data_IF_496052354543
#
_entry.id   IF_496052354543
#
_cell.length_a   1.000
_cell.length_b   1.000
_cell.length_c   1.000
_cell.angle_alpha   90.00
_cell.angle_beta   90.00
_cell.angle_gamma   90.00
#
_symmetry.space_group_name_H-M   'P 1'
#
loop_
_entity.id
_entity.type
_entity.pdbx_description
1 polymer ?
#
# COMPACT_ATOMS: atom_id res chain seq x y z
N UNK A 1 89.99 -29.75 47.82
CA UNK A 1 89.83 -28.93 47.17
C UNK A 1 88.33 -29.07 46.67
N UNK A 2 87.18 -28.47 47.49
CA UNK A 2 85.28 -28.17 47.47
C UNK A 2 85.50 -27.25 46.65
N UNK A 3 84.58 -27.51 45.76
CA UNK A 3 83.40 -26.27 44.53
C UNK A 3 82.11 -26.38 45.06
N UNK A 4 81.43 -25.75 45.86
CA UNK A 4 80.23 -26.04 46.30
C UNK A 4 79.11 -24.70 45.33
N UNK A 5 78.50 -25.61 44.40
CA UNK A 5 77.76 -24.65 43.43
C UNK A 5 76.74 -23.78 44.74
N UNK A 6 76.59 -23.07 44.55
CA UNK A 6 75.53 -21.72 45.26
C UNK A 6 73.89 -22.05 44.11
N UNK A 7 73.41 -22.86 44.23
CA UNK A 7 71.68 -22.33 43.61
C UNK A 7 71.27 -21.28 44.08
N UNK A 8 71.22 -20.34 43.49
CA UNK A 8 70.58 -18.83 43.71
C UNK A 8 69.45 -19.25 43.99
N UNK A 9 68.17 -18.85 44.88
CA UNK A 9 67.20 -19.14 45.17
C UNK A 9 66.20 -17.93 44.15
N UNK A 10 65.92 -17.88 42.81
CA UNK A 10 64.71 -17.69 42.29
C UNK A 10 63.67 -17.38 43.18
N UNK A 11 63.21 -16.01 43.53
CA UNK A 11 62.18 -15.70 44.22
C UNK A 11 60.79 -15.63 43.36
N UNK A 12 59.99 -16.55 43.80
CA UNK A 12 58.66 -17.21 42.57
C UNK A 12 57.63 -15.70 42.83
N UNK A 13 58.06 -14.72 42.30
CA UNK A 13 57.27 -13.74 42.47
C UNK A 13 56.50 -13.55 40.98
N UNK A 14 56.68 -14.57 39.79
CA UNK A 14 55.65 -14.40 39.21
C UNK A 14 54.42 -15.44 39.47
N UNK A 15 54.56 -16.23 40.05
CA UNK A 15 53.67 -17.02 40.09
C UNK A 15 51.98 -16.42 40.58
N UNK A 16 52.46 -15.45 42.07
CA UNK A 16 51.04 -14.69 42.58
C UNK A 16 50.86 -13.50 41.45
N UNK A 17 51.59 -12.83 40.69
CA UNK A 17 51.39 -11.84 39.38
C UNK A 17 50.24 -12.71 38.25
N UNK A 18 50.73 -13.88 37.76
CA UNK A 18 49.84 -14.70 36.83
C UNK A 18 49.05 -15.00 37.32
N UNK A 19 48.49 -15.43 38.68
CA UNK A 19 47.31 -16.14 39.45
C UNK A 19 46.14 -14.33 39.41
N UNK A 20 46.58 -13.41 39.44
CA UNK A 20 45.87 -11.79 39.84
C UNK A 20 45.72 -11.52 38.19
N UNK A 21 46.49 -11.65 37.42
CA UNK A 21 45.97 -11.51 35.99
C UNK A 21 45.63 -12.39 35.22
N UNK A 22 45.31 -13.84 35.50
CA UNK A 22 44.31 -14.98 35.69
C UNK A 22 42.85 -14.30 35.70
N UNK A 23 42.96 -14.02 37.10
CA UNK A 23 41.68 -13.42 37.60
C UNK A 23 41.17 -12.24 36.44
N UNK A 24 41.83 -11.39 36.55
CA UNK A 24 41.12 -10.22 35.38
C UNK A 24 41.45 -10.90 34.08
N UNK A 25 41.87 -11.60 33.63
CA UNK A 25 41.42 -12.03 31.96
C UNK A 25 40.26 -13.01 32.55
N UNK A 26 40.06 -14.17 32.89
CA UNK A 26 38.59 -14.45 33.41
C UNK A 26 37.55 -13.51 33.61
N UNK A 27 37.67 -12.35 34.04
CA UNK A 27 36.76 -11.44 34.60
C UNK A 27 35.96 -10.68 33.18
N UNK A 28 37.29 -10.19 32.19
CA UNK A 28 37.18 -9.85 30.79
C UNK A 28 36.40 -10.90 29.74
N UNK A 29 36.47 -12.18 29.83
CA UNK A 29 36.21 -13.14 28.96
C UNK A 29 34.78 -13.29 29.60
N UNK A 30 34.35 -13.41 30.78
CA UNK A 30 33.05 -13.50 31.40
C UNK A 30 32.08 -12.36 31.06
N UNK A 31 32.35 -11.13 31.06
CA UNK A 31 31.87 -9.60 30.95
C UNK A 31 31.86 -9.62 29.41
N UNK A 32 32.86 -10.51 28.28
CA UNK A 32 32.73 -10.02 26.63
C UNK A 32 31.57 -11.39 26.05
N UNK A 33 31.86 -12.22 27.02
CA UNK A 33 30.20 -13.45 27.02
C UNK A 33 28.59 -12.73 26.98
N UNK A 34 28.79 -12.30 28.54
CA UNK A 34 27.31 -11.58 28.39
C UNK A 34 27.37 -10.24 27.89
N UNK A 35 27.73 -9.51 27.59
CA UNK A 35 27.35 -8.73 26.39
C UNK A 35 27.31 -8.53 25.01
N UNK A 36 28.08 -10.12 24.78
CA UNK A 36 28.00 -10.62 23.21
C UNK A 36 26.52 -11.22 23.49
N UNK A 37 26.30 -12.08 24.27
CA UNK A 37 24.60 -12.71 24.48
C UNK A 37 23.77 -11.63 24.34
N UNK A 38 23.79 -10.85 25.50
CA UNK A 38 22.73 -9.67 25.34
C UNK A 38 22.56 -8.98 23.84
N UNK A 39 23.79 -8.54 23.12
CA UNK A 39 23.43 -8.32 21.87
C UNK A 39 22.86 -8.92 21.06
N UNK A 40 23.62 -10.48 20.87
CA UNK A 40 22.32 -11.67 20.17
C UNK A 40 21.37 -11.44 20.51
N UNK A 41 20.68 -11.37 21.57
CA UNK A 41 19.17 -11.71 22.09
C UNK A 41 18.57 -10.23 21.75
N UNK A 42 19.15 -9.03 21.69
CA UNK A 42 18.59 -8.06 21.47
C UNK A 42 18.34 -8.03 19.54
N UNK A 43 19.02 -8.50 18.73
CA UNK A 43 19.65 -8.29 17.45
C UNK A 43 17.90 -9.63 17.12
N UNK A 44 18.06 -10.58 17.82
CA UNK A 44 16.61 -12.03 18.05
C UNK A 44 15.31 -11.03 18.10
N UNK A 45 15.35 -10.23 19.35
CA UNK A 45 14.36 -9.37 19.88
C UNK A 45 14.04 -8.41 18.37
N UNK A 46 14.75 -7.74 17.44
CA UNK A 46 14.32 -7.04 16.97
C UNK A 46 14.21 -7.75 15.59
N UNK A 47 14.56 -8.59 15.55
CA UNK A 47 13.92 -9.36 14.15
C UNK A 47 13.23 -10.21 14.19
N UNK A 48 12.51 -10.26 15.12
CA UNK A 48 11.36 -10.72 15.80
C UNK A 48 10.19 -9.45 15.52
N UNK A 49 10.21 -8.58 16.32
CA UNK A 49 9.59 -7.11 15.79
C UNK A 49 9.05 -6.64 14.88
N UNK A 50 10.47 -6.84 13.99
CA UNK A 50 10.15 -6.33 12.40
C UNK A 50 9.69 -7.15 11.71
N UNK A 51 10.04 -8.64 11.81
CA UNK A 51 9.25 -9.40 10.76
C UNK A 51 7.27 -9.82 11.73
N UNK A 52 7.36 -9.29 12.88
CA UNK A 52 5.64 -9.44 13.30
C UNK A 52 5.11 -8.39 12.80
N UNK A 53 5.75 -7.19 12.72
CA UNK A 53 5.09 -5.65 12.15
C UNK A 53 4.96 -5.49 10.65
N UNK A 54 6.36 -6.44 10.05
CA UNK A 54 5.78 -6.42 8.26
C UNK A 54 4.87 -7.72 8.28
N UNK A 55 4.58 -8.62 8.80
CA UNK A 55 3.26 -9.83 8.57
C UNK A 55 1.99 -8.70 8.84
N UNK A 56 1.60 -8.52 9.96
CA UNK A 56 0.75 -7.63 10.44
C UNK A 56 0.13 -6.55 9.69
N UNK A 57 1.22 -5.38 9.25
CA UNK A 57 1.10 -4.70 7.84
C UNK A 57 0.50 -5.00 6.27
N UNK A 58 1.27 -5.89 6.11
CA UNK A 58 1.16 -6.71 4.74
C UNK A 58 -0.52 -7.48 5.05
N UNK A 59 -0.75 -7.99 5.85
CA UNK A 59 -2.28 -8.77 5.82
C UNK A 59 -3.33 -7.62 6.07
N UNK A 60 -3.24 -6.75 7.01
CA UNK A 60 -3.69 -5.31 7.00
C UNK A 60 -3.78 -4.48 5.33
N UNK A 61 -2.62 -4.94 5.06
CA UNK A 61 -3.05 -4.49 3.38
C UNK A 61 -3.68 -5.26 2.60
N UNK A 62 -3.93 -6.32 2.66
CA UNK A 62 -4.48 -7.30 2.21
C UNK A 62 -5.48 -7.21 2.16
N UNK A 63 -6.42 -7.12 3.52
CA UNK A 63 -7.48 -6.55 4.27
C UNK A 63 -8.57 -5.16 3.32
N UNK A 64 -7.09 -4.25 3.36
CA UNK A 64 -7.99 -3.16 2.87
C UNK A 64 -8.20 -3.23 1.40
N UNK A 65 -7.11 -4.05 0.72
CA UNK A 65 -7.59 -4.43 -1.04
C UNK A 65 -8.51 -5.40 -0.89
N UNK A 66 -9.07 -5.79 -0.23
CA UNK A 66 -10.28 -6.41 -0.25
C UNK A 66 -11.89 -5.34 0.20
N UNK A 67 -11.78 -4.48 1.01
CA UNK A 67 -12.50 -4.17 1.22
C UNK A 67 -13.91 -2.66 0.57
N UNK A 68 -14.29 -2.89 1.02
CA UNK A 68 -15.62 -2.02 0.01
C UNK A 68 -15.13 -0.83 0.22
N UNK A 69 -15.35 0.15 -0.44
CA UNK A 69 -15.35 1.69 -0.80
C UNK A 69 -16.61 2.33 -0.42
N UNK A 70 -16.55 3.19 0.47
CA UNK A 70 -17.34 4.40 0.88
C UNK A 70 -17.03 4.96 1.20
N UNK A 71 -17.63 6.41 0.15
CA UNK A 71 -16.86 8.13 0.48
C UNK A 71 -15.59 7.83 -0.18
N UNK A 72 -15.27 7.09 -1.32
CA UNK A 72 -13.72 7.13 -1.92
C UNK A 72 -12.33 6.52 -0.94
N UNK A 73 -12.98 6.15 0.42
CA UNK A 73 -12.65 5.54 1.18
C UNK A 73 -12.35 3.95 1.79
N UNK A 74 -11.64 2.95 1.43
CA UNK A 74 -11.63 1.48 2.08
C UNK A 74 -12.50 2.06 3.33
N UNK A 75 -13.16 0.95 3.39
CA UNK A 75 -13.69 0.67 4.61
C UNK A 75 -13.13 -0.68 5.72
N UNK A 76 -12.64 0.08 6.30
CA UNK A 76 -12.16 -1.24 7.33
C UNK A 76 -12.86 -1.96 8.67
N UNK A 77 -12.85 -3.26 8.60
CA UNK A 77 -14.02 -3.71 10.07
C UNK A 77 -13.06 -3.97 11.08
N UNK A 78 -13.39 -4.45 12.12
CA UNK A 78 -12.56 -4.90 13.51
C UNK A 78 -12.39 -6.69 13.01
N UNK A 79 -12.95 -7.19 12.28
CA UNK A 79 -12.35 -7.98 11.94
C UNK A 79 -10.70 -8.33 11.13
N UNK A 80 -10.46 -7.08 10.08
CA UNK A 80 -9.59 -7.18 9.34
C UNK A 80 -8.74 -6.38 10.97
N UNK A 81 -8.82 -5.44 11.56
CA UNK A 81 -7.86 -5.53 12.56
C UNK A 81 -7.24 -6.64 13.16
N UNK A 82 -8.38 -7.59 13.97
CA UNK A 82 -8.15 -8.78 14.79
C UNK A 82 -6.87 -10.10 13.26
N UNK A 83 -7.00 -9.73 12.25
CA UNK A 83 -6.50 -10.37 11.66
C UNK A 83 -5.15 -9.94 11.46
N UNK A 84 -4.89 -8.76 10.77
CA UNK A 84 -3.68 -8.46 11.26
C UNK A 84 -3.13 -8.72 12.47
N UNK A 85 -3.59 -8.82 13.76
CA UNK A 85 -2.84 -8.61 15.20
C UNK A 85 -2.46 -10.13 15.21
N UNK A 86 -3.30 -10.98 14.71
CA UNK A 86 -2.72 -12.07 14.92
C UNK A 86 -1.74 -12.95 13.38
N UNK A 87 -1.52 -11.97 12.20
CA UNK A 87 -1.20 -12.43 11.59
C UNK A 87 0.36 -12.37 12.00
N UNK A 88 0.62 -11.00 12.90
CA UNK A 88 1.74 -10.63 13.69
C UNK A 88 2.19 -11.28 14.59
N UNK A 89 1.19 -11.61 15.52
CA UNK A 89 1.53 -12.84 16.76
C UNK A 89 2.04 -14.32 15.89
N UNK A 90 1.02 -14.69 14.82
CA UNK A 90 1.77 -15.75 14.40
C UNK A 90 3.64 -16.09 13.36
N UNK A 91 3.57 -14.65 12.91
CA UNK A 91 5.27 -14.39 12.86
C UNK A 91 6.08 -14.64 14.13
N UNK A 92 5.66 -13.54 15.21
CA UNK A 92 6.50 -13.68 16.12
C UNK A 92 6.80 -14.81 16.57
N UNK A 93 6.36 -16.08 16.62
CA UNK A 93 5.77 -17.21 18.00
C UNK A 93 7.18 -18.08 16.73
N UNK A 94 7.16 -17.82 15.84
CA UNK A 94 8.14 -18.46 14.82
C UNK A 94 9.60 -17.67 15.09
N UNK A 95 9.76 -16.70 15.92
CA UNK A 95 10.89 -15.89 16.16
C UNK A 95 11.53 -16.48 17.17
N UNK A 96 12.79 -17.16 17.88
CA UNK A 96 13.39 -17.55 18.86
C UNK A 96 14.20 -15.97 19.65
N UNK A 97 14.08 -15.71 21.02
CA UNK A 97 14.69 -14.53 21.39
C UNK A 97 15.22 -15.07 22.88
N UNK A 98 16.26 -15.32 22.83
CA UNK A 98 17.70 -16.15 23.72
C UNK A 98 16.77 -17.52 24.29
N UNK A 99 16.46 -18.42 23.58
CA UNK A 99 16.16 -19.49 23.45
C UNK A 99 14.60 -19.77 24.28
N UNK A 100 13.53 -18.32 23.77
CA UNK A 100 12.28 -18.72 23.94
C UNK A 100 11.27 -18.62 22.79
N UNK A 101 10.53 -19.16 22.04
CA UNK A 101 9.08 -18.59 21.39
C UNK A 101 8.68 -17.37 21.55
N UNK A 102 8.30 -16.52 20.80
CA UNK A 102 7.87 -14.82 21.94
C UNK A 102 6.37 -15.00 21.30
N UNK A 103 5.55 -15.27 22.18
CA UNK A 103 4.30 -15.29 22.66
C UNK A 103 3.64 -13.35 22.55
N UNK A 104 3.34 -12.73 21.75
CA UNK A 104 2.95 -11.50 21.87
C UNK A 104 1.00 -11.37 22.36
N UNK A 105 1.17 -10.92 23.08
CA UNK A 105 -0.37 -9.92 23.89
C UNK A 105 -0.61 -9.27 22.86
N UNK A 106 -2.68 -8.81 23.11
CA UNK A 106 -3.01 -7.99 21.92
C UNK A 106 -2.23 -6.29 22.49
N UNK A 107 -2.13 -6.31 23.64
CA UNK A 107 -1.69 -5.02 23.88
C UNK A 107 0.13 -4.67 23.46
N UNK A 108 0.67 -5.87 22.98
CA UNK A 108 1.79 -5.41 22.34
C UNK A 108 2.16 -5.13 20.67
N UNK A 109 0.53 -5.15 20.47
CA UNK A 109 0.65 -4.84 18.98
C UNK A 109 -0.73 -3.27 18.63
N UNK A 110 -0.28 -2.55 18.44
CA UNK A 110 -0.65 -1.49 18.51
C UNK A 110 -1.26 -1.05 16.67
N UNK A 111 -2.13 -0.97 16.67
CA UNK A 111 -2.82 -0.34 14.99
C UNK A 111 -3.18 0.92 15.01
N UNK A 112 -3.05 1.48 14.16
CA UNK A 112 -2.97 2.93 13.81
C UNK A 112 -2.51 3.92 12.00
N UNK A 113 -3.27 5.09 12.23
CA UNK A 113 -2.58 5.46 11.06
C UNK A 113 -1.18 6.56 11.42
N UNK A 114 -0.31 6.41 10.52
CA UNK A 114 0.73 7.11 10.22
C UNK A 114 0.69 8.12 9.33
N UNK A 115 0.76 9.55 9.25
CA UNK A 115 0.64 10.62 8.59
C UNK A 115 2.43 10.37 7.61
N UNK A 116 3.10 10.27 8.43
CA UNK A 116 4.57 10.55 7.35
C UNK A 116 5.48 9.05 7.97
N UNK A 117 5.25 8.18 6.93
CA UNK A 117 6.50 7.19 7.71
C UNK A 117 7.80 7.52 7.75
N UNK A 118 8.40 8.30 7.28
CA UNK A 118 9.68 8.90 6.66
C UNK A 118 10.27 9.94 8.09
N UNK A 119 9.40 10.78 8.61
CA UNK A 119 9.29 11.22 10.09
C UNK A 119 9.77 10.32 11.17
N UNK A 120 11.08 9.80 11.59
CA UNK A 120 10.77 9.13 12.84
C UNK A 120 11.53 10.00 13.86
N UNK A 121 11.11 11.21 13.34
CA UNK A 121 11.08 12.53 15.17
C UNK A 121 9.83 12.52 15.94
N UNK A 122 8.73 11.76 14.80
CA UNK A 122 7.48 12.34 15.26
C UNK A 122 6.94 11.00 14.90
N UNK A 123 7.14 9.99 14.77
CA UNK A 123 6.29 8.45 14.37
C UNK A 123 5.34 8.37 15.56
N UNK A 124 4.22 8.73 15.76
CA UNK A 124 2.80 8.82 16.38
C UNK A 124 1.85 7.73 15.72
N UNK A 125 1.37 6.61 16.24
CA UNK A 125 -0.09 6.29 15.94
C UNK A 125 -1.45 7.36 15.79
N UNK A 126 -2.07 7.63 14.90
CA UNK A 126 -3.23 8.10 14.83
C UNK A 126 -4.08 7.22 15.13
N UNK A 127 -4.51 6.95 15.98
CA UNK A 127 -6.12 6.03 16.16
C UNK A 127 -7.74 6.61 16.31
N UNK A 128 -7.57 8.11 15.77
CA UNK A 128 -8.53 9.05 15.63
C UNK A 128 -9.36 8.25 14.59
N UNK A 129 -10.53 8.91 13.96
CA UNK A 129 -11.11 8.87 12.81
C UNK A 129 -11.32 7.88 12.09
N UNK A 130 -10.84 6.87 12.61
CA UNK A 130 -11.60 5.13 12.51
C UNK A 130 -12.98 4.56 12.78
N UNK A 131 -14.00 4.38 11.91
CA UNK A 131 -13.07 3.95 10.14
C UNK A 131 -12.95 4.37 9.19
N UNK A 132 -13.83 6.00 9.11
CA UNK A 132 -13.78 7.39 8.19
C UNK A 132 -12.18 7.23 7.62
N UNK A 133 -11.29 7.04 8.10
CA UNK A 133 -9.88 6.25 7.87
C UNK A 133 -9.13 5.55 8.05
N UNK A 134 -9.30 4.56 7.37
CA UNK A 134 -7.87 2.93 7.50
C UNK A 134 -7.28 3.44 7.84
N UNK A 135 -6.80 2.95 9.23
CA UNK A 135 -5.06 2.43 9.23
C UNK A 135 -4.36 1.43 8.82
N UNK A 136 -2.91 2.48 8.66
CA UNK A 136 -1.87 2.08 7.60
C UNK A 136 -0.59 1.59 7.86
N UNK A 137 -0.55 1.13 9.60
CA UNK A 137 0.18 1.18 10.68
C UNK A 137 0.39 0.45 11.35
N UNK A 138 1.11 -0.92 11.21
CA UNK A 138 1.29 -2.00 12.87
C UNK A 138 2.60 -1.68 13.59
N UNK A 139 2.39 -1.66 14.70
CA UNK A 139 3.61 -0.90 15.96
C UNK A 139 3.67 -2.63 16.44
N UNK A 140 4.57 -2.96 16.48
CA UNK A 140 5.17 -4.66 17.65
C UNK A 140 5.86 -4.01 18.78
N UNK A 141 5.69 -4.10 19.87
CA UNK A 141 7.04 -4.51 20.84
C UNK A 141 6.78 -5.60 21.19
N UNK A 142 8.39 -6.06 21.18
CA UNK A 142 8.44 -7.39 21.86
C UNK A 142 9.65 -7.49 23.03
N UNK A 143 9.06 -7.97 24.15
CA UNK A 143 10.05 -7.71 25.37
C UNK A 143 9.81 -9.24 25.99
N UNK A 144 10.86 -9.28 26.48
CA UNK A 144 11.58 -10.02 27.32
C UNK A 144 11.80 -9.54 29.02
N UNK A 145 10.91 -9.91 30.09
CA UNK A 145 10.83 -9.25 31.03
C UNK A 145 10.17 -9.69 32.53
N UNK A 146 9.90 -9.86 33.67
CA UNK A 146 9.39 -10.43 34.43
C UNK A 146 8.19 -10.90 33.88
N UNK A 147 7.26 -9.63 33.03
CA UNK A 147 5.66 -10.38 33.21
C UNK A 147 5.30 -10.75 31.35
N UNK A 148 6.45 -10.83 30.74
CA UNK A 148 6.34 -11.63 29.21
C UNK A 148 7.65 -12.20 29.17
N UNK A 149 7.13 -13.50 28.19
CA UNK A 149 8.06 -14.39 27.23
C UNK A 149 8.99 -15.22 28.40
N UNK A 150 8.50 -16.00 29.22
CA UNK A 150 9.42 -16.84 29.90
C UNK A 150 10.55 -16.21 30.79
N UNK A 151 10.48 -14.84 31.22
CA UNK A 151 11.23 -13.93 32.02
C UNK A 151 12.05 -13.48 31.46
N UNK A 152 13.06 -12.54 32.47
CA UNK A 152 14.23 -12.06 32.81
C UNK A 152 15.41 -12.99 31.94
N UNK A 153 15.94 -12.29 30.79
CA UNK A 153 17.47 -13.02 30.30
C UNK A 153 18.01 -13.07 31.36
N UNK A 154 18.68 -14.29 31.56
CA UNK A 154 19.62 -14.82 32.89
C UNK A 154 21.15 -14.62 32.02
N UNK A 155 22.07 -14.17 32.66
CA UNK A 155 23.31 -13.52 32.49
C UNK A 155 24.25 -15.06 32.74
N UNK A 156 25.20 -14.88 32.53
CA UNK A 156 26.31 -16.47 32.59
C UNK A 156 27.26 -16.00 33.50
N UNK A 157 27.73 -14.90 34.08
CA UNK A 157 28.92 -14.62 35.03
C UNK A 157 28.78 -13.16 35.37
N UNK A 158 27.86 -12.70 34.80
CA UNK A 158 27.28 -10.97 35.37
C UNK A 158 26.51 -11.12 36.89
N UNK A 159 26.05 -12.37 37.58
CA UNK A 159 25.72 -12.44 38.90
C UNK A 159 26.75 -12.71 39.99
N UNK A 160 28.01 -13.07 39.60
CA UNK A 160 29.29 -12.45 40.40
C UNK A 160 29.54 -11.21 40.93
N UNK A 161 29.27 -10.10 39.93
CA UNK A 161 28.85 -8.85 40.39
C UNK A 161 27.55 -8.59 41.24
N UNK A 162 27.04 -9.55 41.17
CA UNK A 162 25.29 -8.82 41.93
C UNK A 162 24.24 -8.99 40.50
N UNK A 163 24.22 -9.05 39.42
CA UNK A 163 23.28 -8.41 38.39
C UNK A 163 23.04 -9.79 37.68
N UNK A 164 21.81 -10.49 38.27
CA UNK A 164 21.46 -11.75 37.73
C UNK A 164 20.56 -11.99 36.30
N UNK A 165 19.73 -10.67 35.98
CA UNK A 165 19.22 -10.74 34.88
C UNK A 165 19.72 -9.56 33.84
N UNK A 166 18.83 -9.37 32.83
CA UNK A 166 18.57 -8.52 31.89
C UNK A 166 17.29 -8.05 30.96
N UNK A 167 16.72 -7.14 31.15
CA UNK A 167 15.35 -7.35 30.58
C UNK A 167 15.63 -6.47 28.62
N UNK A 168 15.29 -6.89 28.12
CA UNK A 168 15.46 -7.02 26.84
C UNK A 168 14.03 -6.20 26.15
N UNK A 169 13.89 -5.09 25.42
CA UNK A 169 12.90 -4.70 24.94
C UNK A 169 13.34 -3.94 23.50
N UNK A 170 12.12 -4.36 22.43
CA UNK A 170 12.63 -3.89 21.57
C UNK A 170 11.14 -3.43 20.57
N UNK A 171 11.12 -2.49 19.98
CA UNK A 171 9.58 -1.92 18.87
C UNK A 171 10.21 -1.68 17.69
N UNK A 172 8.94 -2.05 16.90
CA UNK A 172 9.57 -2.04 15.14
C UNK A 172 7.98 -2.01 14.78
N UNK A 173 8.10 -0.52 13.83
CA UNK A 173 6.44 -0.10 13.09
C UNK A 173 6.44 -0.08 11.81
N UNK A 174 5.88 -0.76 10.57
CA UNK A 174 5.44 -1.21 9.43
C UNK A 174 4.22 -0.11 8.88
N UNK A 175 4.42 0.50 7.85
CA UNK A 175 3.37 1.14 7.57
C UNK A 175 3.13 1.15 5.96
N UNK A 176 2.16 1.03 5.39
CA UNK A 176 1.58 1.23 3.89
C UNK A 176 1.12 2.55 4.02
N UNK A 177 2.69 3.39 3.28
CA UNK A 177 2.34 4.77 2.68
C UNK A 177 0.99 4.88 1.91
N UNK A 178 0.43 5.84 2.33
CA UNK A 178 -1.01 6.16 1.59
C UNK A 178 -0.99 7.97 0.84
N UNK A 179 -1.20 7.77 -0.74
CA UNK A 179 -1.13 9.02 -1.27
C UNK A 179 -1.82 8.80 -2.40
N UNK A 180 -2.09 10.07 -3.44
CA UNK A 180 -2.73 10.01 -5.10
C UNK A 180 -2.32 9.39 -5.31
N UNK A 181 -3.07 8.91 -6.63
CA UNK A 181 -3.03 8.22 -7.52
C UNK A 181 -1.82 8.82 -8.85
N UNK A 182 -1.01 8.07 -9.14
CA UNK A 182 0.08 9.09 -10.55
C UNK A 182 -0.84 8.04 -11.60
N UNK A 183 -1.60 8.63 -12.59
CA UNK A 183 -1.77 7.91 -13.38
C UNK A 183 -0.34 7.24 -14.60
N UNK A 184 -0.38 6.22 -14.59
CA UNK A 184 0.42 5.97 -15.68
C UNK A 184 -0.02 6.01 -17.28
N UNK A 185 0.86 6.12 -18.24
CA UNK A 185 0.18 6.31 -19.53
C UNK A 185 -0.01 5.11 -20.26
N UNK A 186 0.19 4.16 -20.29
CA UNK A 186 -0.20 2.34 -20.06
C UNK A 186 -1.37 2.00 -19.67
N UNK A 187 -2.20 2.77 -18.27
CA UNK A 187 -2.81 1.98 -17.52
C UNK A 187 -3.99 3.36 -18.34
N UNK A 188 -3.99 4.29 -18.88
CA UNK A 188 -5.24 5.64 -18.94
C UNK A 188 -6.48 5.10 -20.34
N UNK A 189 -7.39 5.36 -19.64
CA UNK A 189 -8.78 4.72 -20.42
C UNK A 189 -9.04 6.17 -21.58
N UNK A 190 -9.19 6.03 -23.07
CA UNK A 190 -10.11 6.61 -23.45
C UNK A 190 -11.08 7.59 -23.43
N UNK A 191 -12.25 7.13 -22.23
CA UNK A 191 -12.80 7.28 -21.59
C UNK A 191 -12.59 8.48 -20.03
N UNK A 192 -14.06 9.72 -20.38
CA UNK A 192 -13.55 10.79 -19.29
C UNK A 192 -15.20 10.38 -18.83
N UNK A 193 -15.26 10.55 -17.32
CA UNK A 193 -16.17 10.88 -16.47
C UNK A 193 -16.63 11.69 -15.77
N UNK A 194 -17.52 12.33 -15.26
CA UNK A 194 -18.18 13.73 -14.86
C UNK A 194 -17.76 13.34 -13.11
N UNK A 195 -17.15 14.03 -12.47
CA UNK A 195 -16.49 14.02 -11.14
C UNK A 195 -17.63 13.98 -10.29
N UNK A 196 -18.73 15.12 -10.47
CA UNK A 196 -19.59 14.78 -9.21
C UNK A 196 -20.48 13.64 -9.03
N UNK A 197 -20.46 12.66 -10.89
CA UNK A 197 -20.74 11.30 -10.27
C UNK A 197 -20.23 10.43 -10.21
N UNK A 198 -19.06 10.90 -10.34
CA UNK A 198 -18.14 9.66 -9.91
C UNK A 198 -18.21 9.61 -8.30
N UNK A 199 -18.05 11.08 -7.69
CA UNK A 199 -18.42 10.63 -6.71
C UNK A 199 -19.97 10.53 -5.76
N UNK A 200 -21.06 10.57 -6.85
CA UNK A 200 -22.30 10.02 -6.71
C UNK A 200 -21.77 8.60 -6.74
N UNK A 201 -21.01 7.64 -7.66
CA UNK A 201 -20.72 6.08 -7.16
C UNK A 201 -20.10 5.93 -6.03
N UNK A 202 -18.68 6.56 -5.66
CA UNK A 202 -18.16 5.97 -4.82
C UNK A 202 -19.22 6.47 -3.07
N UNK A 203 -20.01 7.23 -2.98
CA UNK A 203 -20.86 7.53 -2.08
C UNK A 203 -22.31 6.72 -1.90
N UNK A 204 -22.67 5.99 -2.90
CA UNK A 204 -23.59 4.43 -3.18
C UNK A 204 -23.53 3.45 -2.07
N UNK A 205 -24.69 3.30 -1.06
CA UNK A 205 -24.71 2.71 -0.02
C UNK A 205 -24.70 1.32 -1.01
N UNK A 206 -24.88 0.93 -2.24
CA UNK A 206 -25.57 -0.34 -2.86
C UNK A 206 -25.88 0.03 -4.35
N UNK A 207 -26.14 -1.20 -5.08
CA UNK A 207 -26.74 -1.02 -6.16
C UNK A 207 -28.28 -0.11 -6.22
N UNK A 208 -28.58 0.78 -6.84
CA UNK A 208 -29.95 1.88 -7.33
C UNK A 208 -29.43 2.79 -7.78
N UNK A 209 -30.23 3.90 -7.86
CA UNK A 209 -29.87 5.33 -8.74
C UNK A 209 -29.85 6.48 -7.96
N UNK A 210 -28.84 6.76 -7.71
CA UNK A 210 -28.40 8.42 -7.00
C UNK A 210 -28.25 9.81 -7.59
N UNK A 211 -28.51 10.77 -6.64
CA UNK A 211 -28.19 12.03 -7.16
C UNK A 211 -26.91 12.38 -7.51
N UNK A 212 -26.23 12.93 -8.61
CA UNK A 212 -25.20 13.35 -8.39
C UNK A 212 -25.33 14.81 -8.26
N UNK A 213 -24.51 16.06 -7.40
CA UNK A 213 -24.40 17.29 -7.39
C UNK A 213 -24.89 18.00 -8.60
N UNK A 214 -24.09 17.61 -9.94
CA UNK A 214 -24.09 17.89 -11.21
C UNK A 214 -26.12 17.96 -11.54
N UNK A 215 -26.88 17.11 -10.98
CA UNK A 215 -28.25 17.01 -10.67
C UNK A 215 -28.39 16.17 -11.82
N UNK A 216 -27.30 15.08 -12.38
CA UNK A 216 -27.83 14.14 -12.87
C UNK A 216 -28.01 12.74 -12.05
N UNK A 217 -28.26 11.38 -12.59
CA UNK A 217 -29.10 10.47 -12.21
C UNK A 217 -27.97 8.89 -12.45
N UNK A 218 -27.06 8.93 -11.56
CA UNK A 218 -26.05 7.62 -12.17
C UNK A 218 -26.71 6.22 -11.03
N UNK A 219 -26.80 5.80 -12.00
CA UNK A 219 -26.84 4.05 -11.90
C UNK A 219 -25.96 3.53 -11.56
N UNK A 220 -25.98 2.75 -10.24
CA UNK A 220 -24.88 1.73 -9.68
C UNK A 220 -25.62 0.36 -9.68
N UNK A 221 -25.04 -0.75 -10.18
CA UNK A 221 -25.09 -2.14 -10.01
C UNK A 221 -23.92 -2.90 -8.73
N UNK A 222 -24.32 -4.14 -8.64
CA UNK A 222 -23.34 -5.10 -7.85
C UNK A 222 -23.35 -6.56 -8.14
N UNK A 223 -22.53 -6.74 -9.50
CA UNK A 223 -23.30 -7.88 -10.29
C UNK A 223 -22.16 -8.62 -10.84
N UNK A 224 -20.84 -7.91 -10.54
CA UNK A 224 -19.51 -8.68 -10.97
C UNK A 224 -18.86 -8.71 -9.38
N UNK A 225 -18.16 -10.01 -9.26
CA UNK A 225 -17.16 -10.23 -8.80
C UNK A 225 -15.74 -9.74 -9.21
N UNK A 226 -14.68 -8.82 -8.67
CA UNK A 226 -13.01 -7.96 -8.54
C UNK A 226 -12.24 -8.97 -7.94
N UNK A 227 -11.55 -9.97 -8.37
CA UNK A 227 -10.57 -10.48 -7.73
C UNK A 227 -9.80 -9.14 -7.80
N UNK A 228 -9.32 -8.10 -6.60
CA UNK A 228 -8.12 -7.54 -6.43
C UNK A 228 -7.05 -8.15 -6.75
N UNK A 229 -6.74 -9.13 -6.71
CA UNK A 229 -5.57 -9.79 -6.81
C UNK A 229 -5.23 -10.51 -8.34
N UNK A 230 -5.91 -10.53 -9.37
CA UNK A 230 -6.45 -10.52 -10.80
C UNK A 230 -5.86 -9.17 -11.43
N UNK A 231 -4.87 -9.26 -12.38
CA UNK A 231 -4.80 -8.59 -13.42
C UNK A 231 -5.41 -9.03 -14.84
N UNK A 232 -5.94 -9.96 -14.94
CA UNK A 232 -6.91 -10.14 -16.35
C UNK A 232 -8.37 -11.07 -16.15
N UNK A 233 -8.90 -10.68 -16.78
CA UNK A 233 -10.38 -11.58 -17.17
C UNK A 233 -11.02 -12.52 -15.99
N UNK A 234 -10.14 -13.24 -15.86
CA UNK A 234 -10.60 -14.74 -14.99
C UNK A 234 -10.49 -14.31 -13.36
N UNK A 235 -10.29 -12.81 -13.23
CA UNK A 235 -10.37 -11.84 -12.33
C UNK A 235 -11.73 -11.06 -11.93
N UNK A 236 -12.55 -11.17 -12.78
CA UNK A 236 -13.99 -10.87 -12.97
C UNK A 236 -15.16 -12.12 -13.14
N UNK A 237 -15.97 -12.04 -12.34
CA UNK A 237 -16.85 -12.99 -12.27
C UNK A 237 -18.55 -12.51 -11.93
N UNK A 238 -19.08 -13.50 -12.48
CA UNK A 238 -20.86 -12.62 -12.07
C UNK A 238 -21.09 -13.28 -10.83
N UNK A 239 -21.78 -11.93 -10.22
CA UNK A 239 -21.83 -12.14 -8.60
C UNK A 239 -21.92 -11.25 -8.06
N UNK A 240 -22.24 -10.66 -6.79
CA UNK A 240 -22.09 -9.86 -6.09
C UNK A 240 -20.83 -9.63 -5.21
N UNK A 241 -20.31 -8.46 -4.99
CA UNK A 241 -19.14 -8.46 -4.03
C UNK A 241 -19.63 -7.44 -3.20
N UNK A 242 -20.04 -6.92 -2.89
CA UNK A 242 -20.44 -5.58 -2.12
C UNK A 242 -20.08 -4.19 -3.06
N UNK A 243 -19.26 -4.24 -3.36
CA UNK A 243 -18.44 -3.34 -4.29
C UNK A 243 -19.80 -2.84 -5.72
N UNK A 244 -20.04 -1.35 -5.65
CA UNK A 244 -20.34 -0.97 -6.70
C UNK A 244 -20.29 -0.61 -7.83
N UNK A 245 -20.82 -1.22 -9.28
CA UNK A 245 -19.74 -0.77 -10.57
C UNK A 245 -21.23 0.00 -11.14
N UNK A 246 -20.40 0.86 -11.96
CA UNK A 246 -21.31 1.93 -13.15
C UNK A 246 -21.16 1.98 -14.21
N UNK A 247 -22.08 2.54 -15.19
CA UNK A 247 -21.76 2.82 -16.58
C UNK A 247 -20.92 3.53 -16.74
N UNK A 248 -19.79 3.76 -17.50
CA UNK A 248 -19.28 5.05 -17.74
C UNK A 248 -19.41 5.13 -19.33
N UNK A 249 -19.77 4.37 -19.94
CA UNK A 249 -20.37 5.26 -21.16
C UNK A 249 -21.80 4.35 -21.63
N UNK A 250 -22.76 5.08 -22.26
CA UNK A 250 -22.32 6.60 -22.60
C UNK A 250 -22.53 6.94 -21.51
N UNK A 251 -21.30 8.31 -21.26
CA UNK A 251 -21.22 9.19 -20.26
C UNK A 251 -22.89 11.00 -20.43
N UNK A 252 -23.06 11.40 -19.47
CA UNK A 252 -24.46 11.96 -19.32
C UNK A 252 -23.42 13.77 -19.91
N UNK A 253 -23.14 13.83 -21.16
CA UNK A 253 -22.11 14.56 -22.16
C UNK A 253 -23.06 15.30 -23.03
N UNK A 254 -22.22 16.03 -23.97
CA UNK A 254 -23.38 16.80 -24.83
C UNK A 254 -23.04 15.73 -26.12
N UNK A 255 -24.54 16.27 -26.93
CA UNK A 255 -24.93 15.32 -28.32
C UNK A 255 -23.93 15.41 -28.81
N UNK A 256 -23.50 14.00 -29.18
CA UNK A 256 -22.15 13.42 -30.20
C UNK A 256 -20.86 12.72 -30.03
N UNK A 257 -20.64 13.37 -28.22
CA UNK A 257 -19.10 12.65 -27.45
C UNK A 257 -20.20 12.75 -26.41
N UNK A 258 -20.06 11.31 -26.31
CA UNK A 258 -20.43 10.34 -25.35
C UNK A 258 -19.17 10.32 -24.00
N UNK A 259 -18.56 10.94 -24.16
CA UNK A 259 -17.06 11.14 -22.72
C UNK A 259 -15.93 10.57 -23.40
N UNK A 260 -15.33 10.48 -24.92
CA UNK A 260 -14.78 9.82 -25.27
C UNK A 260 -13.27 10.91 -25.62
N UNK A 261 -12.58 10.94 -25.05
CA UNK A 261 -11.21 11.73 -24.95
C UNK A 261 -10.64 11.35 -26.91
N UNK A 262 -9.67 12.44 -27.03
CA UNK A 262 -9.19 12.08 -28.45
C UNK A 262 -7.49 12.30 -27.46
N UNK A 263 -7.20 10.92 -27.92
CA UNK A 263 -5.62 10.56 -27.53
C UNK A 263 -4.50 10.93 -28.89
N UNK A 264 -4.65 11.67 -30.06
CA UNK A 264 -3.99 11.98 -31.05
C UNK A 264 -3.09 13.28 -30.84
N UNK A 265 -2.77 13.99 -30.71
CA UNK A 265 -1.62 15.38 -31.29
C UNK A 265 -2.45 16.65 -32.58
N UNK A 266 -2.89 15.26 -33.63
CA UNK A 266 -2.80 15.51 -35.04
C UNK A 266 -4.47 14.79 -35.33
N UNK A 267 -5.07 14.82 -36.38
CA UNK A 267 -6.78 14.27 -37.08
C UNK A 267 -5.45 13.12 -37.74
N UNK A 268 -4.52 12.47 -37.77
CA UNK A 268 -3.94 11.70 -38.05
C UNK A 268 -4.41 9.88 -37.09
N UNK A 269 -5.44 9.89 -37.90
CA UNK A 269 -5.93 8.46 -37.29
C UNK A 269 -7.07 8.18 -36.54
N UNK A 270 -8.06 8.58 -36.50
CA UNK A 270 -9.35 8.15 -35.93
C UNK A 270 -9.59 6.98 -35.90
N UNK A 271 -8.64 6.22 -36.53
CA UNK A 271 -8.99 4.35 -37.38
C UNK A 271 -9.37 3.70 -36.64
N UNK A 272 -10.16 2.53 -36.46
CA UNK A 272 -10.24 1.63 -35.38
C UNK A 272 -9.41 1.22 -34.84
N UNK A 273 -7.62 1.15 -35.77
CA UNK A 273 -6.42 0.24 -35.20
C UNK A 273 -6.29 1.34 -34.06
N UNK A 274 -5.78 2.56 -34.31
CA UNK A 274 -4.93 3.55 -33.39
C UNK A 274 -5.75 3.55 -32.18
N UNK A 275 -6.97 3.70 -32.28
CA UNK A 275 -7.71 3.25 -30.64
C UNK A 275 -7.99 2.43 -30.14
N UNK A 276 -7.56 1.15 -31.27
CA UNK A 276 -7.55 -0.17 -30.33
C UNK A 276 -5.97 -0.56 -29.56
N UNK A 277 -5.12 -0.06 -30.08
CA UNK A 277 -3.66 0.40 -29.31
C UNK A 277 -3.52 1.09 -28.46
N UNK A 278 -4.06 2.37 -28.57
CA UNK A 278 -4.63 3.10 -27.48
C UNK A 278 -5.03 2.71 -25.83
N UNK A 279 -6.15 1.85 -26.29
CA UNK A 279 -6.79 1.20 -25.40
C UNK A 279 -6.51 -0.15 -24.42
N UNK A 280 -5.41 -0.93 -25.37
CA UNK A 280 -4.57 -2.05 -25.36
C UNK A 280 -3.15 -1.47 -24.15
N UNK A 281 -2.25 -0.83 -25.31
CA UNK A 281 -1.18 -0.26 -24.62
C UNK A 281 -0.78 1.16 -23.77
N UNK A 282 -2.19 2.20 -24.07
CA UNK A 282 -2.07 3.18 -23.59
C UNK A 282 -1.47 4.18 -24.93
N UNK A 283 -1.61 5.93 -24.47
CA UNK A 283 -1.16 6.46 -25.25
C UNK A 283 0.36 6.33 -25.22
N UNK A 284 1.31 7.01 -25.70
CA UNK A 284 3.11 7.63 -25.74
C UNK A 284 2.58 8.94 -25.78
N UNK A 285 4.12 9.37 -25.39
CA UNK A 285 3.99 10.68 -25.61
C UNK A 285 4.71 11.11 -27.24
N UNK A 286 5.03 9.93 -27.96
CA UNK A 286 5.43 10.01 -29.00
C UNK A 286 3.96 10.31 -30.58
N UNK A 287 2.88 10.16 -29.92
CA UNK A 287 1.52 10.13 -30.22
C UNK A 287 1.02 11.17 -29.35
N UNK A 288 1.02 11.77 -28.27
CA UNK A 288 0.63 12.64 -27.91
C UNK A 288 1.60 13.62 -26.76
N UNK A 289 2.14 14.79 -27.12
CA UNK A 289 3.14 15.12 -26.53
C UNK A 289 2.61 16.13 -24.86
N UNK A 290 1.16 16.43 -25.15
CA UNK A 290 0.92 17.06 -23.83
C UNK A 290 0.03 16.00 -22.81
N UNK A 291 0.51 14.83 -23.08
CA UNK A 291 0.45 13.90 -22.57
C UNK A 291 0.98 13.82 -21.03
N UNK A 292 2.27 14.55 -20.62
CA UNK A 292 3.18 14.79 -19.58
C UNK A 292 2.61 15.78 -18.81
N UNK A 293 1.73 16.66 -19.12
CA UNK A 293 1.12 17.85 -18.85
C UNK A 293 -0.47 16.85 -17.83
N UNK A 294 -1.06 16.27 -18.94
CA UNK A 294 -2.16 15.75 -18.40
C UNK A 294 -2.45 14.84 -17.35
N UNK A 295 -1.40 13.83 -17.36
CA UNK A 295 -0.84 13.11 -16.01
C UNK A 295 -0.60 13.79 -14.68
N UNK A 296 -0.49 15.63 -14.98
CA UNK A 296 -0.42 16.37 -13.71
C UNK A 296 -1.74 16.80 -13.49
N UNK A 297 -2.71 16.84 -14.07
CA UNK A 297 -3.87 17.14 -13.74
C UNK A 297 -4.45 17.19 -12.26
N UNK A 298 -4.92 18.24 -11.73
CA UNK A 298 -5.66 18.11 -10.49
C UNK A 298 -6.69 18.92 -10.29
N UNK A 299 -7.52 19.30 -9.18
CA UNK A 299 -8.70 19.92 -9.11
C UNK A 299 -8.26 21.31 -8.97
N UNK A 300 -6.31 21.45 -8.57
CA UNK A 300 -6.03 22.77 -8.46
C UNK A 300 -4.87 22.93 -9.87
N UNK A 301 -4.97 22.15 -10.66
CA UNK A 301 -4.27 22.18 -11.80
C UNK A 301 -5.03 21.44 -13.17
N UNK A 302 -6.50 22.18 -13.77
CA UNK A 302 -7.06 21.16 -14.19
C UNK A 302 -6.35 21.52 -15.40
N UNK A 303 -6.33 20.51 -16.56
CA UNK A 303 -5.90 20.31 -17.88
C UNK A 303 -7.16 20.12 -18.94
N UNK A 304 -7.11 20.56 -19.87
CA UNK A 304 -7.83 20.44 -21.05
C UNK A 304 -7.08 19.68 -22.29
N UNK A 305 -8.60 18.56 -22.66
CA UNK A 305 -8.34 17.64 -23.26
C UNK A 305 -9.68 17.74 -24.50
N UNK A 306 -8.86 17.61 -25.74
CA UNK A 306 -9.81 17.02 -26.74
C UNK A 306 -10.39 16.39 -26.64
N UNK A 307 -12.13 15.89 -26.82
CA UNK A 307 -12.57 15.00 -27.13
C UNK A 307 -12.99 14.37 -28.99
N UNK A 308 -12.96 13.06 -29.10
CA UNK A 308 -13.46 12.32 -30.39
C UNK A 308 -14.71 12.19 -30.41
N UNK A 309 -15.34 12.58 -31.42
CA UNK A 309 -17.10 11.78 -31.55
C UNK A 309 -16.55 10.05 -31.73
N UNK A 310 -16.76 9.35 -30.06
CA UNK A 310 -17.88 8.64 -30.37
C UNK A 310 -16.36 6.84 -30.76
N UNK A 311 -17.15 5.94 -29.82
CA UNK A 311 -16.80 4.55 -29.82
C UNK A 311 -17.11 3.81 -31.14
N UNK A 312 -16.76 3.77 -32.11
CA UNK A 312 -17.70 2.27 -32.79
C UNK A 312 -17.78 0.90 -32.11
N UNK A 313 -18.73 0.06 -32.59
CA UNK A 313 -18.59 -1.17 -32.26
C UNK A 313 -17.17 -2.11 -33.05
N UNK A 314 -16.42 -1.42 -33.44
CA UNK A 314 -14.77 -1.94 -34.27
C UNK A 314 -14.47 -1.88 -32.72
N UNK A 315 -14.19 -1.08 -31.57
CA UNK A 315 -13.17 -1.13 -30.30
C UNK A 315 -13.56 -2.09 -29.32
N UNK A 316 -15.04 -3.07 -29.54
CA UNK A 316 -14.97 -3.69 -28.47
C UNK A 316 -14.05 -5.14 -28.08
N UNK A 317 -13.92 -5.60 -29.24
CA UNK A 317 -12.20 -6.59 -28.60
C UNK A 317 -10.96 -6.05 -27.58
N UNK A 318 -11.01 -4.25 -28.08
CA UNK A 318 -10.09 -3.89 -27.45
C UNK A 318 -10.01 -3.44 -26.14
N UNK A 319 -11.57 -3.15 -25.84
CA UNK A 319 -12.02 -2.96 -24.27
C UNK A 319 -12.17 -4.11 -23.63
N UNK A 320 -12.90 -5.40 -24.43
CA UNK A 320 -12.38 -7.00 -23.94
C UNK A 320 -11.70 -7.64 -23.50
N UNK A 321 -10.09 -7.35 -24.05
CA UNK A 321 -8.91 -7.06 -23.64
C UNK A 321 -8.76 -7.08 -22.93
N UNK A 322 -8.97 -6.03 -22.09
CA UNK A 322 -8.38 -4.79 -20.68
C UNK A 322 -9.46 -5.24 -20.10
N UNK A 323 -10.16 -6.22 -19.79
CA UNK A 323 -11.21 -6.41 -18.73
C UNK A 323 -10.41 -7.41 -17.35
N UNK A 324 -10.87 -7.29 -16.58
CA UNK A 324 -9.95 -7.48 -15.15
C UNK A 324 -8.95 -6.38 -14.83
N UNK A 325 -8.03 -5.65 -16.06
CA UNK A 325 -7.21 -5.18 -15.60
C UNK A 325 -7.23 -3.93 -15.10
N UNK A 326 -6.14 -3.25 -13.96
CA UNK A 326 -6.15 -1.98 -13.46
C UNK A 326 -6.32 -0.78 -14.55
N UNK A 327 -7.15 0.27 -14.58
CA UNK A 327 -7.41 0.98 -15.17
C UNK A 327 -6.90 2.70 -14.61
N UNK A 328 -6.79 3.48 -15.07
CA UNK A 328 -7.20 5.14 -14.92
C UNK A 328 -8.13 5.83 -15.96
N UNK A 329 -9.66 6.33 -15.50
CA UNK A 329 -10.61 6.45 -15.63
C UNK A 329 -10.62 8.14 -15.72
N UNK A 330 -9.96 9.43 -16.42
CA UNK A 330 -10.08 10.70 -16.83
C UNK A 330 -11.29 11.42 -15.86
N UNK A 331 -10.99 12.09 -15.03
CA UNK A 331 -12.33 12.70 -14.17
C UNK A 331 -12.42 13.96 -15.00
N UNK A 332 -13.71 14.65 -15.55
CA UNK A 332 -13.67 15.71 -15.79
C UNK A 332 -14.83 16.75 -14.73
N UNK A 333 -14.40 17.73 -14.97
CA UNK A 333 -15.39 19.09 -14.41
C UNK A 333 -16.56 19.73 -15.30
N UNK A 334 -15.94 20.06 -16.46
CA UNK A 334 -16.60 21.05 -17.40
C UNK A 334 -16.68 20.28 -19.09
N UNK A 335 -17.35 20.22 -19.27
CA UNK A 335 -17.10 20.30 -20.94
C UNK A 335 -17.76 21.39 -21.45
N UNK A 336 -16.94 21.53 -22.83
CA UNK A 336 -17.09 22.56 -23.78
C UNK A 336 -17.17 22.51 -25.33
N UNK A 337 -17.79 23.37 -26.27
CA UNK A 337 -17.85 22.70 -27.75
C UNK A 337 -18.81 21.49 -28.08
N UNK A 338 -18.66 21.21 -29.53
CA UNK A 338 -19.60 20.31 -29.91
C UNK A 338 -18.84 19.44 -30.96
N UNK A 339 -19.34 18.22 -30.52
CA UNK A 339 -18.63 17.22 -31.77
C UNK A 339 -16.96 17.01 -32.26
N UNK A 340 -16.50 16.94 -32.81
CA UNK A 340 -15.30 16.82 -33.16
C UNK A 340 -14.01 18.43 -32.27
N UNK A 341 -14.77 18.69 -31.77
CA UNK A 341 -14.23 20.41 -31.16
C UNK A 341 -14.70 19.89 -29.83
N UNK A 342 -15.45 19.58 -29.14
CA UNK A 342 -15.43 19.17 -27.74
C UNK A 342 -14.21 19.46 -26.73
N UNK A 343 -14.27 19.60 -25.59
CA UNK A 343 -13.09 19.63 -25.05
C UNK A 343 -13.58 19.39 -23.44
N UNK A 344 -12.76 18.65 -23.01
CA UNK A 344 -13.18 18.14 -21.19
C UNK A 344 -11.86 18.63 -20.47
N UNK A 345 -12.29 19.42 -19.44
CA UNK A 345 -11.18 19.77 -18.65
C UNK A 345 -11.17 18.83 -17.23
N UNK A 346 -9.96 17.97 -17.27
CA UNK A 346 -9.61 17.11 -16.34
C UNK A 346 -8.87 17.67 -15.16
N UNK A 347 -9.55 17.13 -14.26
CA UNK A 347 -9.26 17.37 -12.89
C UNK A 347 -8.75 16.43 -11.52
N UNK A 348 -8.38 15.27 -12.68
CA UNK A 348 -8.02 13.96 -11.93
C UNK A 348 -8.28 12.73 -12.31
N UNK A 349 -7.77 11.81 -12.01
CA UNK A 349 -7.75 10.42 -12.47
C UNK A 349 -8.39 9.62 -11.05
N UNK A 350 -9.24 8.27 -11.76
CA UNK A 350 -9.77 7.36 -10.93
C UNK A 350 -9.48 6.14 -11.51
N UNK A 351 -8.78 5.57 -10.62
CA UNK A 351 -8.50 3.72 -10.57
C UNK A 351 -9.90 3.12 -10.61
N UNK A 352 -10.13 2.12 -11.62
CA UNK A 352 -11.30 1.43 -12.15
C UNK A 352 -10.61 -0.33 -12.38
N UNK A 353 -11.74 -1.08 -12.60
CA UNK A 353 -11.27 -2.56 -13.04
C UNK A 353 -12.65 -2.72 -13.87
N UNK A 354 -11.98 -2.62 -15.43
CA UNK A 354 -13.45 -2.97 -16.70
C UNK A 354 -13.68 -3.90 -15.99
N UNK A 355 -14.76 -4.68 -15.90
CA UNK A 355 -16.12 -5.58 -15.72
C UNK A 355 -16.54 -6.27 -16.89
N UNK A 356 -17.22 -5.33 -17.71
CA UNK A 356 -17.87 -5.94 -19.08
C UNK A 356 -17.99 -4.92 -20.01
N UNK A 357 -18.38 -5.34 -21.37
CA UNK A 357 -18.16 -4.19 -22.29
C UNK A 357 -19.55 -4.77 -23.30
N UNK A 358 -20.33 -4.12 -23.64
CA UNK A 358 -21.03 -4.48 -25.68
C UNK A 358 -21.44 -3.03 -26.31
N UNK A 359 -20.64 -3.02 -26.93
CA UNK A 359 -20.56 -1.95 -28.04
C UNK A 359 -21.63 -2.55 -29.68
N UNK A 360 -21.84 -3.57 -29.89
CA UNK A 360 -22.55 -3.73 -30.79
C UNK A 360 -23.85 -3.94 -30.40
N UNK A 361 -24.37 -5.07 -29.56
CA UNK A 361 -25.97 -5.24 -29.93
C UNK A 361 -26.79 -4.68 -28.29
N UNK A 362 -28.06 -4.48 -28.57
CA UNK A 362 -28.73 -3.40 -27.59
C UNK A 362 -28.28 -2.04 -26.95
N UNK A 363 -28.25 -2.03 -25.96
CA UNK A 363 -27.96 -0.74 -25.49
C UNK A 363 -26.01 -1.01 -25.03
N UNK A 364 -25.82 0.27 -25.39
CA UNK A 364 -24.63 0.29 -25.32
C UNK A 364 -23.78 0.78 -24.14
N UNK A 365 -23.06 -0.26 -23.53
CA UNK A 365 -22.12 0.40 -22.48
C UNK A 365 -20.63 -0.49 -22.60
N UNK A 366 -20.19 0.79 -21.60
CA UNK A 366 -18.46 0.14 -20.71
C UNK A 366 -18.44 0.21 -19.16
N UNK A 367 -18.79 -0.69 -18.70
CA UNK A 367 -18.97 -0.35 -17.24
C UNK A 367 -17.54 -1.22 -16.33
N UNK A 368 -17.28 -0.11 -14.69
CA UNK A 368 -16.80 -0.42 -14.13
C UNK A 368 -16.95 -0.46 -12.76
N UNK A 369 -15.64 -1.31 -12.01
CA UNK A 369 -16.06 -1.14 -10.53
C UNK A 369 -14.78 -0.22 -10.60
N UNK A 370 -15.05 1.03 -9.09
CA UNK A 370 -14.19 1.68 -8.21
C UNK A 370 -13.20 0.73 -7.68
N UNK A 371 -11.32 0.99 -7.92
CA UNK A 371 -10.67 0.41 -7.24
C UNK A 371 -9.39 1.15 -6.47
N UNK A 372 -9.18 0.30 -5.65
CA UNK A 372 -8.16 0.87 -4.56
C UNK A 372 -6.68 0.52 -5.29
N UNK A 373 -5.68 1.60 -5.12
CA UNK A 373 -4.38 1.21 -5.97
C UNK A 373 -3.67 0.67 -4.87
N UNK A 374 -3.23 -1.06 -4.92
CA UNK A 374 -2.23 -1.40 -3.74
C UNK A 374 -1.00 -1.69 -4.86
N UNK A 375 -0.10 -0.31 -4.62
CA UNK A 375 1.70 -0.20 -5.15
C UNK A 375 1.41 0.28 -6.76
N UNK A 376 2.17 1.64 -6.94
CA UNK A 376 2.41 2.24 -8.00
C UNK A 376 3.01 0.98 -8.64
N UNK A 377 3.88 0.13 -8.85
CA UNK A 377 4.33 -0.54 -10.05
C UNK A 377 3.65 -1.55 -10.45
N UNK A 378 2.65 -1.57 -10.40
CA UNK A 378 0.68 -2.49 -10.88
C UNK A 378 0.60 -1.96 -11.51
N UNK A 379 0.75 -0.49 -11.96
CA UNK A 379 0.36 0.58 -13.09
C UNK A 379 0.97 1.43 -13.72
N UNK A 380 2.55 1.85 -13.02
CA UNK A 380 3.29 2.24 -13.81
C UNK A 380 4.63 1.56 -14.49
N UNK A 381 4.61 0.76 -14.00
CA UNK A 381 5.64 -0.43 -14.59
C UNK A 381 7.33 -0.10 -14.45
N UNK A 382 7.32 0.83 -13.51
CA UNK A 382 9.02 1.91 -13.35
C UNK A 382 8.44 1.69 -11.53
N UNK A 383 9.90 1.24 -10.95
CA UNK A 383 9.84 0.84 -9.64
C UNK A 383 10.63 1.88 -8.69
N UNK A 384 9.64 2.95 -8.58
CA UNK A 384 10.27 4.39 -8.04
C UNK A 384 8.82 4.47 -7.00
N UNK A 385 8.51 4.62 -5.93
CA UNK A 385 7.72 5.44 -4.86
C UNK A 385 8.44 6.66 -4.69
N UNK A 386 7.36 7.21 -5.35
CA UNK A 386 7.22 8.74 -4.56
C UNK A 386 5.61 9.28 -4.49
N UNK A 387 5.37 9.70 -2.95
CA UNK A 387 4.19 9.91 -2.58
C UNK A 387 4.32 11.66 -2.00
N UNK A 388 2.68 11.88 -1.78
CA UNK A 388 2.24 12.81 -1.54
C UNK A 388 1.09 12.48 -1.16
N UNK A 389 1.41 12.49 0.91
CA UNK A 389 0.57 12.49 1.48
C UNK A 389 -0.50 13.61 1.61
N UNK A 390 -1.95 13.41 1.32
CA UNK A 390 -2.75 14.62 2.06
C UNK A 390 -4.06 14.16 2.74
N UNK A 391 -5.13 14.95 3.67
CA UNK A 391 -5.87 14.12 4.02
C UNK A 391 -7.06 14.51 3.15
N UNK A 392 -7.85 13.56 3.06
CA UNK A 392 -9.44 13.40 2.89
C UNK A 392 -10.13 15.21 3.07
N UNK A 393 -10.17 15.51 1.14
CA UNK A 393 -10.92 16.14 0.79
C UNK A 393 -10.65 15.44 -0.90
N UNK A 394 -10.08 14.59 -1.48
CA UNK A 394 -9.97 14.43 -2.92
C UNK A 394 -10.54 13.76 -3.72
N UNK A 395 -11.37 14.15 -5.17
CA UNK A 395 -12.30 13.07 -5.84
C UNK A 395 -12.03 12.23 -6.18
N UNK A 396 -10.52 11.29 -5.64
CA UNK A 396 -9.73 10.54 -6.23
C UNK A 396 -9.41 9.37 -5.02
N UNK A 397 -9.66 8.05 -5.44
CA UNK A 397 -9.10 6.94 -4.51
C UNK A 397 -7.79 7.06 -4.19
N UNK A 398 -7.88 6.30 -2.42
CA UNK A 398 -6.70 6.40 -2.27
C UNK A 398 -5.38 5.40 -2.92
N UNK A 399 -4.06 5.79 -2.97
CA UNK A 399 -3.18 4.78 -2.98
C UNK A 399 -2.15 4.22 -2.05
N UNK A 400 -2.38 2.90 -1.66
CA UNK A 400 -1.77 2.03 -0.75
C UNK A 400 -0.47 1.79 -1.02
N UNK A 401 1.16 2.27 -0.77
CA UNK A 401 2.02 1.77 -1.16
C UNK A 401 2.35 0.19 -0.81
N UNK A 402 3.60 0.10 -0.84
CA UNK A 402 4.34 -1.60 -0.57
C UNK A 402 4.35 -1.24 1.07
N UNK A 403 4.35 -2.14 1.84
CA UNK A 403 4.77 -1.87 3.22
C UNK A 403 5.99 -1.44 3.26
N UNK A 404 6.37 -0.57 4.49
CA UNK A 404 7.60 -0.10 4.90
C UNK A 404 7.90 -0.27 5.80
N UNK A 405 9.25 -0.54 6.43
CA UNK A 405 9.52 -0.85 7.99
C UNK A 405 9.83 0.57 8.52
N UNK A 406 9.30 1.22 9.62
CA UNK A 406 9.98 2.39 9.88
C UNK A 406 10.83 1.97 11.43
N UNK A 407 11.87 2.23 11.34
CA UNK A 407 12.61 1.92 12.56
C UNK A 407 12.66 2.77 13.39
#
# INVERSE_FOLDING_TARGET
MIRRIHHQKRRGAVAPLTAIVMIVLLAMVAFAVDIGYLNVVRGQAQNCADSAALAGAGKLAERLKNAPIVKGVPVQTVDDLRAAVQEAKDYAKRNNVGGVYMELNDGDIEIGYMADPFNHSNNTLDKSGWPARPYNAVRVNVARDANHNGGKLKLFFAPVIGVDDADVRTTATACLPMGDPVPSAKGLLPFAYQVDEWRAVLSAPGAGTYKAANGNNVTVTDCFTVDGNSTNALGVKLGSDGKVETRMYPGNTTSGNYGTINFSNSKCGNSTSDLRDVIINGPTEKNWPDLPEILTASPTKPVAVNGDPGISAGMEPAVRAIIGQPRFLPLFTTVYGVGNNTYYKIVGFAPVTIVDVQLRNGTKYVAVQPRTIYNKSIITGDDRIDFTIIPSANPNPLVIGRCVLVR
#
